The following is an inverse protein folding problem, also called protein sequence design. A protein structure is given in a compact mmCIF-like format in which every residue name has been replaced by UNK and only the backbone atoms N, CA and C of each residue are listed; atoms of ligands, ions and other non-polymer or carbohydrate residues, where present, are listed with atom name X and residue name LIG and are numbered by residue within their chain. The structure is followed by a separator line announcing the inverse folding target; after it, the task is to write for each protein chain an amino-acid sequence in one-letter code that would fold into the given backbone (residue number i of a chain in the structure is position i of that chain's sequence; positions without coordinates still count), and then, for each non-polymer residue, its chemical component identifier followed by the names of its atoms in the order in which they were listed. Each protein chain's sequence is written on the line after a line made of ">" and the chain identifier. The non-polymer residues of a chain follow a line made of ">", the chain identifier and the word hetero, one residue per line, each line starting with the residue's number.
data_IF_037703084042
#
_entry.id   IF_037703084042
#
_cell.length_a   1.000
_cell.length_b   1.000
_cell.length_c   1.000
_cell.angle_alpha   90.00
_cell.angle_beta   90.00
_cell.angle_gamma   90.00
#
_symmetry.space_group_name_H-M   'P 1'
#
loop_
_entity.id
_entity.type
_entity.pdbx_description
1 polymer ?
#
# COMPACT_ATOMS: atom_id res chain seq x y z
N UNK A 1 17.74 9.81 -9.70
CA UNK A 1 16.56 10.18 -9.56
C UNK A 1 15.99 9.32 -8.24
N UNK A 2 14.75 10.02 -7.32
CA UNK A 2 13.78 9.74 -5.98
C UNK A 2 13.29 8.24 -6.68
N UNK A 3 13.53 7.21 -5.91
CA UNK A 3 12.61 5.94 -6.19
C UNK A 3 11.22 6.18 -5.75
N UNK A 4 10.29 6.46 -6.75
CA UNK A 4 8.68 6.93 -6.52
C UNK A 4 7.92 5.64 -6.70
N UNK A 5 6.96 5.46 -5.72
CA UNK A 5 5.84 4.39 -6.43
C UNK A 5 4.57 4.58 -6.20
N UNK A 6 3.83 4.00 -7.54
CA UNK A 6 2.70 5.14 -7.98
C UNK A 6 2.18 3.85 -7.56
N UNK A 7 1.02 4.03 -6.61
CA UNK A 7 -0.17 3.21 -6.34
C UNK A 7 -1.55 3.72 -7.24
N UNK A 8 -2.30 2.56 -7.87
CA UNK A 8 -3.45 3.22 -8.87
C UNK A 8 -4.62 2.39 -8.11
N UNK A 9 -5.81 2.46 -7.68
CA UNK A 9 -6.65 1.39 -7.43
C UNK A 9 -7.92 2.39 -7.53
N UNK A 10 -9.30 1.22 -7.43
CA UNK A 10 -10.55 1.94 -7.56
C UNK A 10 -11.19 1.38 -6.13
N UNK A 11 -12.00 2.43 -6.00
CA UNK A 11 -12.91 1.89 -4.87
C UNK A 11 -14.83 2.36 -4.99
N UNK A 12 -15.14 1.89 -3.98
CA UNK A 12 -16.57 2.22 -3.77
C UNK A 12 -16.50 3.12 -2.54
N UNK A 13 -17.27 4.59 -2.54
CA UNK A 13 -17.39 5.22 -1.58
C UNK A 13 -18.37 4.80 -0.26
N UNK A 14 -18.61 4.91 0.33
CA UNK A 14 -19.86 4.51 1.36
C UNK A 14 -21.16 5.00 0.96
N UNK A 15 -21.34 5.81 0.18
CA UNK A 15 -22.20 6.04 -0.71
C UNK A 15 -22.70 5.23 -2.07
N UNK A 16 -22.01 4.03 -2.13
CA UNK A 16 -21.99 3.55 -3.49
C UNK A 16 -21.46 3.55 -4.58
N UNK A 17 -20.28 4.66 -4.27
CA UNK A 17 -20.06 5.57 -5.87
C UNK A 17 -18.85 5.22 -5.98
N UNK A 18 -18.67 4.68 -7.33
CA UNK A 18 -17.00 4.07 -7.98
C UNK A 18 -15.87 5.67 -8.00
N UNK A 19 -14.74 5.42 -7.70
CA UNK A 19 -13.98 6.67 -7.47
C UNK A 19 -12.47 5.67 -7.88
N UNK A 20 -11.79 6.18 -8.52
CA UNK A 20 -10.51 5.36 -8.93
C UNK A 20 -9.69 7.07 -8.96
N UNK A 21 -8.49 6.29 -7.66
CA UNK A 21 -7.29 6.91 -7.37
C UNK A 21 -5.87 6.78 -7.97
N UNK A 22 -4.98 7.72 -8.08
CA UNK A 22 -3.74 7.79 -8.21
C UNK A 22 -2.93 8.32 -7.10
N UNK A 23 -1.97 7.40 -5.80
CA UNK A 23 -1.41 8.07 -5.12
C UNK A 23 -0.13 7.88 -5.74
N UNK A 24 1.05 8.80 -5.42
CA UNK A 24 2.45 9.04 -5.56
C UNK A 24 2.92 9.77 -4.74
N UNK A 25 4.21 8.51 -4.24
CA UNK A 25 4.77 8.50 -2.62
C UNK A 25 6.42 8.23 -3.10
N UNK A 26 7.17 8.60 -1.98
CA UNK A 26 8.55 7.99 -1.97
C UNK A 26 8.45 6.65 -1.33
N UNK A 27 7.62 6.80 0.06
CA UNK A 27 7.29 5.75 1.08
C UNK A 27 6.53 4.88 0.69
N UNK A 28 6.42 3.48 0.88
CA UNK A 28 5.33 2.70 -0.22
C UNK A 28 4.52 2.54 1.18
N UNK A 29 4.74 2.74 1.99
CA UNK A 29 4.41 2.07 3.65
C UNK A 29 3.03 2.89 3.67
N UNK A 30 3.60 4.31 3.20
CA UNK A 30 2.57 5.41 3.26
C UNK A 30 1.28 5.59 2.54
N UNK A 31 1.64 5.02 1.13
CA UNK A 31 0.47 4.81 0.33
C UNK A 31 -0.26 3.51 0.64
N UNK A 32 0.33 2.57 1.59
CA UNK A 32 -0.85 1.54 1.50
C UNK A 32 -1.90 1.85 2.78
N UNK A 33 -1.12 3.09 4.12
CA UNK A 33 -1.62 3.29 5.00
C UNK A 33 -2.82 4.34 4.74
N UNK A 34 -2.62 5.31 3.36
CA UNK A 34 -3.72 5.81 2.66
C UNK A 34 -4.73 4.76 2.47
N UNK A 35 -4.74 3.72 1.52
CA UNK A 35 -5.90 3.43 1.18
C UNK A 35 -5.85 2.30 2.63
N UNK A 36 -5.40 2.04 3.20
CA UNK A 36 -6.01 1.45 4.76
C UNK A 36 -7.06 2.60 5.42
N UNK A 37 -6.53 3.11 5.39
CA UNK A 37 -7.35 4.64 6.03
C UNK A 37 -8.68 5.00 5.99
N UNK A 38 -8.51 5.01 4.14
CA UNK A 38 -10.33 4.96 3.57
C UNK A 38 -11.06 3.95 3.83
N UNK A 39 -10.72 2.70 3.96
CA UNK A 39 -11.25 1.44 4.36
C UNK A 39 -11.57 1.39 5.85
N UNK A 40 -11.04 2.13 6.70
CA UNK A 40 -11.74 2.28 7.76
C UNK A 40 -12.76 3.50 8.20
N UNK A 41 -12.77 4.14 7.27
CA UNK A 41 -14.07 4.75 7.16
C UNK A 41 -15.19 4.19 6.21
N UNK A 42 -15.35 3.00 5.74
CA UNK A 42 -15.96 2.56 4.99
C UNK A 42 -15.99 2.19 3.38
N UNK A 43 -15.15 2.75 3.17
CA UNK A 43 -14.75 2.61 2.10
C UNK A 43 -14.36 1.19 1.37
N UNK A 44 -14.67 0.45 0.05
CA UNK A 44 -14.43 -0.77 -0.39
C UNK A 44 -13.51 -0.70 -1.41
N UNK A 45 -11.96 -1.18 -1.18
CA UNK A 45 -11.24 -0.98 -2.31
C UNK A 45 -11.82 -2.44 -3.24
N UNK A 46 -11.85 -1.73 -4.42
CA UNK A 46 -12.45 -3.40 -5.75
C UNK A 46 -11.29 -3.73 -6.25
N UNK A 47 -10.03 -2.78 -6.57
CA UNK A 47 -9.04 -3.00 -7.35
C UNK A 47 -8.06 -2.53 -6.97
N UNK A 48 -6.57 -2.79 -6.91
CA UNK A 48 -5.33 -2.20 -6.48
C UNK A 48 -4.14 -2.77 -7.22
N UNK A 49 -3.66 -1.66 -7.44
CA UNK A 49 -2.08 -2.35 -8.39
C UNK A 49 -1.11 -1.04 -7.30
N UNK A 50 0.18 -1.52 -7.84
CA UNK A 50 1.31 -0.15 -7.56
C UNK A 50 2.44 -0.72 -8.52
N UNK A 51 2.70 0.58 -8.62
CA UNK A 51 3.98 0.18 -9.86
C UNK A 51 5.37 1.02 -8.85
N UNK A 52 6.53 0.36 -8.79
CA UNK A 52 7.43 0.47 -7.88
C UNK A 52 8.37 1.09 -9.52
N UNK A 53 8.66 2.65 -8.86
CA UNK A 53 9.67 3.03 -9.95
C UNK A 53 8.74 2.85 -11.63
N UNK A 54 10.23 2.74 -13.25
CA UNK A 54 9.10 2.41 -13.96
C UNK A 54 9.02 0.98 -14.22
N UNK A 55 9.11 -0.03 -12.93
CA UNK A 55 8.48 -1.18 -13.50
C UNK A 55 6.98 -1.60 -13.86
N UNK A 56 6.97 -2.91 -13.70
CA UNK A 56 5.32 -3.05 -14.34
C UNK A 56 4.41 -2.84 -13.32
N UNK A 57 2.96 -2.71 -13.07
CA UNK A 57 2.12 -2.73 -12.42
C UNK A 57 1.93 -4.16 -11.76
N UNK A 58 2.18 -4.46 -10.05
CA UNK A 58 1.92 -5.10 -9.52
C UNK A 58 0.54 -5.12 -9.07
N UNK A 59 -0.50 -6.23 -9.21
CA UNK A 59 -1.49 -6.33 -8.26
C UNK A 59 -1.49 -6.20 -7.02
N UNK A 60 -2.16 -5.55 -6.48
CA UNK A 60 -1.76 -6.16 -4.53
C UNK A 60 -2.97 -6.81 -4.28
N UNK A 61 -3.34 -7.68 -3.05
CA UNK A 61 -4.11 -8.60 -2.43
C UNK A 61 -5.50 -7.25 -1.63
N UNK A 62 -6.58 -6.94 -2.60
CA UNK A 62 -7.41 -6.19 -1.52
C UNK A 62 -7.92 -6.82 -0.28
N UNK A 63 -8.23 -7.59 0.14
CA UNK A 63 -8.06 -8.48 1.27
C UNK A 63 -6.99 -7.95 2.08
N UNK A 64 -5.85 -7.80 1.90
CA UNK A 64 -4.76 -6.88 3.32
C UNK A 64 -5.78 -5.68 3.39
N UNK A 65 -6.37 -5.10 2.83
CA UNK A 65 -6.66 -4.07 3.28
C UNK A 65 -7.48 -3.85 4.44
N UNK A 66 -7.83 -3.78 5.38
CA UNK A 66 -8.71 -4.57 5.91
C UNK A 66 -9.14 -2.98 7.20
N UNK A 67 -8.50 -1.99 6.91
CA UNK A 67 -8.43 -0.82 7.86
C UNK A 67 -7.82 -0.55 9.13
N UNK A 68 -6.66 -1.73 9.11
CA UNK A 68 -5.92 -1.49 10.34
C UNK A 68 -4.67 -1.15 9.65
N UNK A 69 -3.23 -0.31 9.61
CA UNK A 69 -2.46 0.49 9.17
C UNK A 69 -1.52 -0.80 8.81
N UNK A 70 -0.88 -0.67 7.87
CA UNK A 70 -0.30 -1.82 7.62
C UNK A 70 1.36 -1.25 7.92
N UNK A 71 1.77 0.05 7.40
CA UNK A 71 2.91 0.51 7.03
C UNK A 71 4.16 0.56 8.93
N UNK A 72 3.03 0.04 9.92
CA UNK A 72 4.24 -0.25 11.27
C UNK A 72 4.63 -2.10 11.07
N UNK A 73 3.85 -2.79 10.16
CA UNK A 73 4.13 -4.03 10.41
C UNK A 73 4.76 -4.38 9.50
N UNK A 74 5.05 -3.84 7.89
CA UNK A 74 5.79 -4.10 7.28
C UNK A 74 7.32 -2.91 7.73
N UNK A 75 7.32 -2.15 7.95
CA UNK A 75 8.73 -1.38 8.72
C UNK A 75 9.11 -2.51 10.23
N UNK A 76 8.52 -2.80 10.60
CA UNK A 76 8.95 -4.06 12.00
C UNK A 76 9.88 -5.58 10.87
N UNK A 77 8.94 -5.88 9.89
CA UNK A 77 9.25 -7.22 9.21
C UNK A 77 10.57 -6.57 8.47
N UNK A 78 10.52 -5.26 7.77
CA UNK A 78 11.71 -5.32 7.68
C UNK A 78 13.66 -5.17 8.47
N UNK A 79 13.04 -4.41 9.64
CA UNK A 79 13.89 -4.68 10.57
C UNK A 79 14.63 -5.63 10.79
N UNK A 80 13.66 -6.64 10.51
CA UNK A 80 13.72 -8.46 11.48
C UNK A 80 14.28 -8.81 10.82
N UNK A 81 14.29 -8.43 9.13
CA UNK A 81 14.71 -9.28 8.47
C UNK A 81 16.36 -8.54 7.95
N UNK A 82 16.76 -6.99 7.90
CA UNK A 82 17.72 -6.71 8.32
C UNK A 82 18.76 -7.24 8.83
N UNK A 83 17.95 -7.27 10.49
CA UNK A 83 18.67 -7.60 11.85
C UNK A 83 19.23 -9.00 11.09
N UNK A 84 18.68 -10.21 10.98
CA UNK A 84 18.87 -11.52 10.56
C UNK A 84 20.36 -11.49 9.03
N UNK A 85 19.92 -10.70 8.42
CA UNK A 85 21.08 -10.58 7.31
C UNK A 85 22.38 -9.55 7.68
N UNK A 86 22.46 -9.08 8.73
CA UNK A 86 23.25 -8.39 9.29
C UNK A 86 23.91 -8.89 10.58
N UNK A 87 23.33 -10.13 11.21
CA UNK A 87 24.02 -10.61 12.43
C UNK A 87 25.25 -11.63 11.44
N UNK A 88 26.24 -11.25 11.95
CA UNK A 88 27.67 -11.86 11.61
C UNK A 88 27.27 -13.65 12.37
N UNK A 89 27.49 -14.63 11.50
CA UNK A 89 27.39 -16.11 11.71
C UNK A 89 28.88 -16.57 12.28
#
# INVERSE_FOLDING_TARGET
>A
MEKVTTLLFCALSPQRRYVEFSYVNPDFEICLDQVTFLVSYGWQVISIKCQYQQGNYVPLPVEAFDGVPLGSSIKQLQHQWEDLLHTPM
#
